data_IF_749996994449
#
_entry.id   IF_749996994449
#
_cell.length_a   1.000
_cell.length_b   1.000
_cell.length_c   1.000
_cell.angle_alpha   90.00
_cell.angle_beta   90.00
_cell.angle_gamma   90.00
#
_symmetry.space_group_name_H-M   'P 1'
#
loop_
_entity.id
_entity.type
_entity.pdbx_description
1 polymer ?
#
# COMPACT_ATOMS: atom_id res chain seq x y z
N UNK A 1 -20.77 -53.83 -12.19
CA UNK A 1 -19.33 -53.02 -12.20
C UNK A 1 -20.69 -51.54 -13.02
N UNK A 2 -21.45 -51.28 -13.44
CA UNK A 2 -21.87 -50.39 -13.95
C UNK A 2 -22.18 -49.09 -12.66
N UNK A 3 -23.47 -49.61 -11.52
CA UNK A 3 -23.33 -49.46 -9.98
C UNK A 3 -22.09 -48.32 -9.36
N UNK A 4 -21.41 -49.21 -9.31
CA UNK A 4 -20.58 -49.07 -8.48
C UNK A 4 -19.03 -47.83 -9.38
N UNK A 5 -19.08 -47.33 -10.74
CA UNK A 5 -18.87 -46.82 -11.84
C UNK A 5 -19.69 -45.13 -11.74
N UNK A 6 -20.74 -45.45 -11.73
CA UNK A 6 -21.86 -44.58 -11.98
C UNK A 6 -22.10 -43.57 -10.54
N UNK A 7 -21.91 -44.20 -9.38
CA UNK A 7 -21.48 -43.60 -7.95
C UNK A 7 -20.14 -43.25 -8.00
N UNK A 8 -18.93 -43.18 -8.23
CA UNK A 8 -17.53 -43.07 -8.27
C UNK A 8 -17.70 -41.11 -9.07
N UNK A 9 -18.45 -41.41 -10.52
CA UNK A 9 -18.11 -40.05 -11.18
C UNK A 9 -19.24 -39.11 -10.51
N UNK A 10 -20.69 -39.77 -9.88
CA UNK A 10 -21.38 -38.92 -9.12
C UNK A 10 -20.50 -37.56 -8.04
N UNK A 11 -19.81 -38.79 -7.08
CA UNK A 11 -18.30 -38.30 -5.94
C UNK A 11 -17.69 -37.30 -6.87
N UNK A 12 -16.94 -37.63 -7.96
CA UNK A 12 -15.87 -36.89 -8.95
C UNK A 12 -16.83 -35.43 -9.37
N UNK A 13 -17.88 -35.22 -9.77
CA UNK A 13 -18.59 -34.29 -10.42
C UNK A 13 -19.16 -33.37 -9.25
N UNK A 14 -19.40 -33.99 -8.10
CA UNK A 14 -19.99 -33.29 -6.27
C UNK A 14 -18.05 -32.53 -6.20
N UNK A 15 -17.24 -33.57 -5.86
CA UNK A 15 -15.76 -32.93 -5.52
C UNK A 15 -15.72 -31.48 -6.47
N UNK A 16 -15.46 -31.77 -7.62
CA UNK A 16 -15.55 -30.82 -8.85
C UNK A 16 -16.25 -29.57 -8.65
N UNK A 17 -17.35 -29.61 -8.24
CA UNK A 17 -18.22 -28.59 -7.96
C UNK A 17 -17.68 -27.99 -6.53
N UNK A 18 -17.44 -28.21 -5.84
CA UNK A 18 -17.03 -27.69 -4.86
C UNK A 18 -15.57 -27.26 -4.52
N UNK A 19 -14.51 -27.39 -5.37
CA UNK A 19 -13.76 -26.97 -5.95
C UNK A 19 -13.62 -25.94 -6.78
N UNK A 20 -14.58 -25.77 -7.60
CA UNK A 20 -14.88 -25.03 -8.41
C UNK A 20 -15.24 -23.43 -7.68
N UNK A 21 -16.37 -23.83 -6.60
CA UNK A 21 -16.88 -22.91 -5.75
C UNK A 21 -15.94 -22.32 -5.28
N UNK A 22 -15.07 -23.15 -4.41
CA UNK A 22 -13.79 -22.44 -3.69
C UNK A 22 -13.03 -21.79 -4.51
N UNK A 23 -12.65 -22.03 -6.13
CA UNK A 23 -11.56 -21.25 -7.01
C UNK A 23 -12.55 -20.00 -6.69
N UNK A 24 -13.71 -19.81 -7.51
CA UNK A 24 -14.97 -18.98 -7.50
C UNK A 24 -14.77 -17.76 -6.51
N UNK A 25 -14.92 -18.12 -4.94
CA UNK A 25 -15.21 -17.60 -3.80
C UNK A 25 -13.59 -16.36 -3.61
N UNK A 26 -12.64 -17.59 -3.71
CA UNK A 26 -11.31 -17.07 -3.78
C UNK A 26 -11.19 -15.90 -4.70
N UNK A 27 -12.00 -15.80 -6.48
CA UNK A 27 -11.57 -14.70 -7.40
C UNK A 27 -12.62 -13.71 -6.89
N UNK A 28 -13.83 -14.15 -5.97
CA UNK A 28 -15.06 -13.11 -6.08
C UNK A 28 -15.01 -12.11 -4.81
N UNK A 29 -14.26 -13.13 -3.74
CA UNK A 29 -14.19 -12.15 -2.19
C UNK A 29 -12.78 -10.99 -2.33
N UNK A 30 -11.97 -11.50 -3.40
CA UNK A 30 -10.37 -10.69 -3.51
C UNK A 30 -11.03 -9.28 -4.64
N UNK A 31 -13.11 -9.26 -4.55
CA UNK A 31 -13.34 -8.07 -5.01
C UNK A 31 -15.18 -7.59 -4.31
N UNK A 32 -14.79 -7.86 -3.95
CA UNK A 32 -16.49 -7.87 -3.31
C UNK A 32 -16.77 -7.64 -1.22
N UNK A 33 -15.78 -7.82 -0.72
CA UNK A 33 -15.59 -7.58 0.36
C UNK A 33 -14.54 -6.46 1.02
N UNK A 34 -14.67 -5.57 0.32
CA UNK A 34 -13.64 -4.36 0.73
C UNK A 34 -14.46 -2.57 -0.18
N UNK A 35 -14.93 -2.38 1.16
CA UNK A 35 -15.28 -0.83 1.07
C UNK A 35 -13.59 -0.70 0.84
N UNK A 36 -12.84 0.77 0.00
CA UNK A 36 -11.69 0.91 0.41
C UNK A 36 -11.40 1.75 1.17
N UNK A 37 -11.23 1.28 2.46
CA UNK A 37 -10.56 1.43 3.76
C UNK A 37 -9.20 1.71 2.90
N UNK A 38 -8.45 2.71 2.70
CA UNK A 38 -7.08 2.86 1.92
C UNK A 38 -6.58 2.30 3.37
N UNK A 39 -5.66 1.17 3.28
CA UNK A 39 -5.10 0.66 4.50
C UNK A 39 -4.15 2.01 5.02
N UNK A 40 -4.32 2.42 6.41
CA UNK A 40 -3.90 3.65 7.16
C UNK A 40 -2.06 3.38 7.38
N UNK A 41 -1.61 4.28 6.81
CA UNK A 41 -0.07 4.89 7.21
C UNK A 41 0.63 4.21 8.27
N UNK A 42 1.43 3.48 8.05
CA UNK A 42 2.33 2.53 9.51
C UNK A 42 2.93 3.99 10.44
N UNK A 43 2.89 3.85 11.53
CA UNK A 43 3.22 4.72 12.37
C UNK A 43 4.32 4.70 12.49
N UNK A 44 5.39 5.83 12.30
CA UNK A 44 6.72 6.20 12.24
C UNK A 44 7.46 7.44 13.31
N UNK A 45 6.19 7.57 14.40
CA UNK A 45 6.78 8.96 15.09
C UNK A 45 6.01 8.37 16.00
N UNK A 46 6.50 7.11 17.43
CA UNK A 46 5.78 7.26 18.45
C UNK A 46 6.03 8.08 19.30
N UNK A 47 4.70 8.49 20.40
CA UNK A 47 4.18 9.53 21.18
C UNK A 47 5.02 10.03 21.73
N UNK A 48 6.03 9.25 22.35
CA UNK A 48 7.09 10.07 23.24
C UNK A 48 8.19 10.54 22.31
N UNK A 49 7.97 10.62 21.09
CA UNK A 49 8.67 11.69 19.98
C UNK A 49 8.13 12.99 20.06
N UNK A 50 6.91 13.17 19.86
CA UNK A 50 6.08 14.08 20.18
C UNK A 50 5.98 14.90 21.20
N UNK A 51 6.95 16.42 21.26
CA UNK A 51 6.59 16.67 22.42
C UNK A 51 5.51 18.17 21.89
N UNK A 52 4.49 18.57 22.66
CA UNK A 52 3.94 19.31 22.91
C UNK A 52 4.00 20.58 23.94
N UNK A 53 4.42 22.03 23.55
CA UNK A 53 4.64 22.97 24.36
C UNK A 53 3.46 23.94 23.85
N UNK A 54 2.97 25.12 24.46
CA UNK A 54 2.22 25.98 24.23
C UNK A 54 2.54 27.06 23.09
N UNK A 55 3.73 26.85 22.65
CA UNK A 55 4.22 27.47 21.09
C UNK A 55 4.69 26.76 20.10
N UNK A 56 4.69 25.28 20.32
CA UNK A 56 5.26 24.73 19.72
C UNK A 56 4.96 23.15 19.61
N UNK A 57 5.17 22.38 18.46
CA UNK A 57 5.23 20.87 18.18
C UNK A 57 5.98 21.21 17.77
N UNK A 58 7.44 19.82 18.59
CA UNK A 58 8.73 19.14 17.66
C UNK A 58 8.82 18.10 18.34
N UNK A 59 8.99 17.45 16.38
CA UNK A 59 9.13 15.96 16.18
C UNK A 59 10.47 15.59 16.67
N UNK A 60 10.60 14.44 17.21
CA UNK A 60 12.11 14.10 17.73
C UNK A 60 12.50 13.08 16.39
N UNK A 61 12.97 13.27 15.42
CA UNK A 61 13.01 12.47 14.44
C UNK A 61 14.46 12.28 13.16
N UNK A 62 15.21 11.29 13.40
CA UNK A 62 16.51 12.02 12.69
C UNK A 62 16.29 11.82 11.09
N UNK A 63 17.01 13.03 10.34
CA UNK A 63 17.56 12.74 9.57
C UNK A 63 15.97 13.31 7.83
N UNK A 64 14.77 14.26 9.11
CA UNK A 64 13.63 14.50 8.66
C UNK A 64 14.32 16.01 7.47
N UNK A 65 13.32 15.65 6.70
CA UNK A 65 13.62 16.67 5.53
C UNK A 65 11.70 17.33 5.24
N UNK A 66 11.42 18.69 5.12
CA UNK A 66 10.26 19.12 4.60
C UNK A 66 10.56 18.79 3.10
N UNK A 67 8.75 18.53 2.77
CA UNK A 67 8.09 18.28 1.13
C UNK A 67 7.12 19.30 1.08
N UNK A 68 7.16 19.90 -0.06
CA UNK A 68 5.93 20.48 -0.98
C UNK A 68 5.37 19.40 -1.89
N UNK A 69 4.04 19.47 -1.99
CA UNK A 69 3.52 18.45 -3.37
C UNK A 69 2.67 19.58 -4.23
N UNK A 70 3.09 19.40 -5.33
CA UNK A 70 2.45 19.26 -6.69
C UNK A 70 0.70 19.19 -6.51
N UNK A 71 -0.16 19.97 -7.42
CA UNK A 71 -1.20 20.19 -7.06
C UNK A 71 -1.78 18.81 -8.44
N UNK A 72 -1.17 18.07 -8.85
CA UNK A 72 -1.64 17.01 -10.02
C UNK A 72 -2.99 16.63 -9.73
N UNK A 73 -3.47 16.28 -8.51
CA UNK A 73 -4.58 16.12 -8.13
C UNK A 73 -5.05 14.48 -7.62
N UNK A 74 -3.46 13.82 -8.06
CA UNK A 74 -3.79 12.52 -7.88
C UNK A 74 -3.81 11.73 -6.52
N UNK A 75 -3.25 12.39 -5.60
CA UNK A 75 -3.20 12.05 -4.15
C UNK A 75 -4.58 12.76 -3.17
N UNK A 76 -5.41 13.43 -4.11
CA UNK A 76 -6.97 13.92 -3.58
C UNK A 76 -7.59 12.96 -2.28
N UNK A 77 -8.25 13.16 -1.59
CA UNK A 77 -8.21 14.07 -0.88
C UNK A 77 -6.75 14.51 0.07
N UNK A 78 -5.57 13.85 0.34
CA UNK A 78 -4.35 13.59 0.88
C UNK A 78 -3.60 14.46 1.01
N UNK A 79 -3.44 14.50 -0.24
CA UNK A 79 -2.40 15.69 -0.48
C UNK A 79 -3.26 16.54 -1.43
N UNK A 80 -2.58 18.04 -1.03
CA UNK A 80 -2.87 19.03 -1.93
C UNK A 80 -2.14 20.09 -1.65
N UNK A 81 -2.85 20.90 -2.79
CA UNK A 81 -1.76 22.61 -2.31
C UNK A 81 -1.63 22.73 -0.92
N UNK A 82 -0.49 23.51 -0.73
CA UNK A 82 -0.78 23.89 1.20
C UNK A 82 -0.12 23.08 1.70
N UNK A 83 -0.67 21.85 1.65
CA UNK A 83 -0.01 20.53 2.80
C UNK A 83 1.62 20.23 2.42
N UNK A 84 2.31 20.27 3.50
CA UNK A 84 3.45 20.76 3.84
C UNK A 84 3.70 18.42 4.53
N UNK A 85 4.52 17.89 4.13
CA UNK A 85 4.96 16.59 4.31
C UNK A 85 6.58 16.77 5.21
N UNK A 86 6.16 15.80 6.13
CA UNK A 86 7.25 15.61 6.82
C UNK A 86 7.91 14.16 6.78
N UNK A 87 9.11 14.18 5.44
CA UNK A 87 9.94 12.72 5.22
C UNK A 87 11.26 12.93 6.17
N UNK A 88 10.97 10.99 5.43
CA UNK A 88 12.74 10.51 6.02
C UNK A 88 12.99 9.63 5.17
N UNK A 89 14.38 9.09 4.91
CA UNK A 89 14.43 8.47 3.61
C UNK A 89 14.86 7.32 4.69
N UNK A 90 14.16 6.09 4.31
CA UNK A 90 13.89 4.82 5.12
C UNK A 90 15.03 3.80 4.65
N UNK A 91 15.20 3.17 5.87
CA UNK A 91 16.54 2.11 5.71
C UNK A 91 16.61 1.16 4.88
N UNK A 92 15.31 0.18 4.88
CA UNK A 92 15.02 -0.52 4.45
C UNK A 92 13.88 -1.37 4.07
N UNK A 93 13.30 -2.39 3.18
CA UNK A 93 12.09 -2.67 2.64
C UNK A 93 11.44 -2.78 3.71
N UNK A 94 11.56 -3.49 4.73
CA UNK A 94 11.08 -3.58 6.09
C UNK A 94 10.33 -2.62 6.76
N UNK A 95 10.67 -1.32 6.65
CA UNK A 95 10.06 -0.22 7.15
C UNK A 95 8.39 0.20 6.39
N UNK A 96 8.90 0.14 4.99
CA UNK A 96 7.68 0.19 3.50
C UNK A 96 6.43 -1.03 4.22
N UNK A 97 5.31 0.24 4.30
CA UNK A 97 4.16 -1.11 4.76
C UNK A 97 3.31 -0.68 3.86
N UNK A 98 1.94 -1.78 3.89
CA UNK A 98 0.81 -1.50 2.84
C UNK A 98 0.46 0.17 3.58
N UNK A 99 -0.58 1.17 2.88
CA UNK A 99 -1.01 1.98 3.45
C UNK A 99 0.18 3.53 3.90
N UNK A 100 1.58 3.06 3.73
CA UNK A 100 2.95 3.95 3.47
C UNK A 100 2.07 4.92 2.18
N UNK A 101 2.81 6.57 2.51
CA UNK A 101 3.20 7.21 1.23
C UNK A 101 4.48 7.59 1.19
N UNK A 102 4.59 7.39 0.03
CA UNK A 102 6.20 7.03 -0.46
C UNK A 102 6.43 8.29 -1.54
N UNK A 103 7.64 8.82 -1.60
CA UNK A 103 8.62 9.72 -2.84
C UNK A 103 8.84 8.47 -3.79
N UNK A 104 9.06 8.27 -5.12
CA UNK A 104 10.18 7.50 -5.71
C UNK A 104 9.85 7.73 -6.94
N UNK A 105 11.35 7.15 -7.76
CA UNK A 105 11.72 7.73 -8.98
C UNK A 105 10.89 6.55 -9.47
N UNK A 106 9.98 7.06 -10.63
CA UNK A 106 9.89 6.10 -11.86
C UNK A 106 9.85 7.41 -13.24
N UNK A 107 10.34 6.22 -14.12
CA UNK A 107 9.93 6.87 -15.63
C UNK A 107 10.90 8.66 -15.77
N UNK A 108 11.69 8.75 -14.68
CA UNK A 108 12.43 9.84 -14.82
C UNK A 108 11.86 11.03 -13.67
N UNK A 109 10.95 10.69 -13.22
CA UNK A 109 9.81 11.70 -12.53
C UNK A 109 10.20 11.31 -10.80
N UNK A 110 9.86 12.15 -9.72
CA UNK A 110 9.38 11.93 -8.72
C UNK A 110 8.20 11.68 -8.48
N UNK A 111 7.47 10.88 -7.99
CA UNK A 111 6.22 10.47 -7.77
C UNK A 111 6.00 10.06 -6.34
N UNK A 112 4.89 10.82 -5.58
CA UNK A 112 4.36 10.86 -4.43
C UNK A 112 2.85 9.35 -4.55
N UNK A 113 3.18 8.21 -4.44
CA UNK A 113 1.71 7.94 -3.94
C UNK A 113 1.91 7.17 -2.75
N UNK A 114 0.80 6.13 -2.67
CA UNK A 114 0.10 5.30 -1.47
C UNK A 114 0.94 3.80 -1.75
N UNK A 115 1.48 3.18 -0.94
CA UNK A 115 1.77 1.77 -1.23
C UNK A 115 0.18 0.83 -1.22
N UNK A 116 -0.09 -0.09 -1.65
CA UNK A 116 -1.43 -0.49 -2.14
C UNK A 116 -0.96 -2.28 -2.12
N UNK A 117 -0.05 -2.62 -2.04
CA UNK A 117 0.34 -4.11 -2.11
C UNK A 117 2.14 -4.08 -1.67
N UNK A 118 2.54 -5.08 -1.37
CA UNK A 118 3.63 -5.44 -0.79
C UNK A 118 4.07 -6.80 -1.03
N UNK A 119 4.84 -7.65 -2.05
CA UNK A 119 5.13 -8.82 -2.34
C UNK A 119 6.35 -9.26 -2.52
N UNK A 120 7.12 -10.44 -2.64
CA UNK A 120 8.40 -10.60 -3.43
C UNK A 120 8.03 -11.76 -4.46
N UNK A 121 8.90 -11.52 -5.36
CA UNK A 121 9.66 -11.93 -6.20
C UNK A 121 10.93 -12.54 -6.78
N UNK A 122 11.54 -13.07 -8.18
CA UNK A 122 12.31 -13.39 -8.40
C UNK A 122 13.53 -12.65 -8.13
N UNK A 123 13.36 -11.07 -7.92
CA UNK A 123 14.33 -9.93 -7.77
C UNK A 123 13.82 -9.91 -6.40
N UNK A 124 13.17 -9.90 -6.09
CA UNK A 124 13.37 -9.68 -4.25
C UNK A 124 12.01 -9.28 -3.81
N UNK A 125 11.54 -7.90 -2.82
CA UNK A 125 10.38 -7.35 -2.65
C UNK A 125 10.18 -5.88 -3.53
N UNK A 126 9.11 -6.15 -4.01
CA UNK A 126 8.68 -4.69 -4.50
C UNK A 126 6.77 -4.49 -3.88
N UNK A 127 6.65 -3.35 -4.31
CA UNK A 127 6.03 -2.78 -4.04
C UNK A 127 5.05 -2.25 -5.32
N UNK A 128 3.36 -2.10 -4.86
CA UNK A 128 2.11 -1.37 -6.19
C UNK A 128 2.19 -0.50 -5.47
N UNK A 129 1.89 0.92 -5.89
CA UNK A 129 1.99 1.86 -5.35
C UNK A 129 0.37 2.67 -6.10
N UNK A 130 -0.04 3.41 -5.59
CA UNK A 130 -1.38 3.82 -6.13
C UNK A 130 -1.29 5.30 -5.43
N UNK A 131 -1.85 6.63 -6.59
CA UNK A 131 -2.44 7.70 -6.22
C UNK A 131 -3.76 7.55 -5.50
N UNK A 132 -4.14 8.10 -4.46
CA UNK A 132 -5.12 7.89 -3.48
C UNK A 132 -6.41 8.46 -4.61
N UNK A 133 -6.17 9.12 -5.30
CA UNK A 133 -7.15 9.70 -6.48
C UNK A 133 -6.55 9.15 -8.38
N UNK A 134 -6.03 8.32 -8.41
CA UNK A 134 -5.63 7.91 -9.72
C UNK A 134 -6.08 6.46 -10.02
N UNK A 135 -6.36 5.89 -10.84
CA UNK A 135 -6.73 4.56 -11.16
C UNK A 135 -5.30 3.84 -11.69
N UNK A 136 -4.02 4.22 -11.61
CA UNK A 136 -2.85 4.03 -12.05
C UNK A 136 -2.79 3.35 -11.26
N UNK A 137 -1.18 1.80 -11.19
CA UNK A 137 -1.08 1.55 -10.49
C UNK A 137 0.90 1.60 -11.21
N UNK A 138 1.41 1.57 -9.88
CA UNK A 138 3.24 1.54 -10.03
C UNK A 138 3.91 0.16 -9.74
N UNK A 139 4.23 -0.84 -9.82
CA UNK A 139 5.34 -1.67 -9.49
C UNK A 139 6.79 -1.12 -9.64
N UNK A 140 7.25 -0.86 -8.04
CA UNK A 140 8.18 -0.17 -7.89
C UNK A 140 9.01 -1.24 -6.59
N UNK A 141 10.43 -1.07 -7.00
CA UNK A 141 11.23 -1.90 -6.03
C UNK A 141 12.02 -0.74 -4.98
N UNK A 142 12.58 -1.37 -3.75
CA UNK A 142 12.78 -0.14 -2.97
C UNK A 142 13.71 0.81 -3.46
N UNK A 143 14.76 0.43 -4.03
CA UNK A 143 16.00 0.92 -4.53
C UNK A 143 15.32 2.16 -5.78
N UNK A 144 14.12 2.07 -6.01
CA UNK A 144 13.12 3.35 -6.53
C UNK A 144 12.74 4.49 -5.09
N UNK A 145 12.70 3.89 -4.25
CA UNK A 145 11.99 4.78 -3.17
C UNK A 145 12.86 6.16 -2.03
N UNK A 146 12.93 7.07 -2.29
CA UNK A 146 13.84 8.45 -2.12
C UNK A 146 13.27 8.67 -0.36
N UNK A 147 12.04 8.54 -0.08
CA UNK A 147 11.41 8.90 0.91
C UNK A 147 9.95 8.18 1.33
N UNK A 148 9.70 8.15 2.57
CA UNK A 148 8.82 7.77 3.14
C UNK A 148 8.24 8.75 4.06
N UNK A 149 7.02 9.33 3.71
CA UNK A 149 6.39 10.53 4.68
C UNK A 149 5.85 10.22 5.73
N UNK A 150 6.01 10.92 7.44
CA UNK A 150 5.93 10.42 8.01
C UNK A 150 4.44 11.06 9.24
N UNK A 151 4.30 12.27 8.46
CA UNK A 151 3.82 13.19 8.84
C UNK A 151 3.24 14.17 8.12
N UNK A 152 1.88 14.54 8.00
CA UNK A 152 0.98 15.99 6.98
C UNK A 152 1.02 17.32 7.85
N UNK A 153 0.90 18.17 7.13
CA UNK A 153 0.85 19.68 7.95
C UNK A 153 -0.19 20.39 6.98
N UNK A 154 -1.40 20.54 7.84
CA UNK A 154 -3.09 21.43 7.05
C UNK A 154 -2.77 22.22 7.07
#
# INVERSE_FOLDING_TARGET
>A
MSKLMNTLYGILIFLFGILAAQVWDNYTNYSVTGSAVGELPSDSVEEKHILIYDDRVVLLVSGATLSSYDSTGSMYPVLGEGVNGVRIVPSSAEEIRVGDIISFRYSGDVIVHRVVERGEDSDGIYFITKGDNSDKFEKIRFEDIEYKTIALIY
#
